data_IF_765483458579
#
_entry.id   IF_765483458579
#
_cell.length_a   1.000
_cell.length_b   1.000
_cell.length_c   1.000
_cell.angle_alpha   90.00
_cell.angle_beta   90.00
_cell.angle_gamma   90.00
#
_symmetry.space_group_name_H-M   'P 1'
#
loop_
_entity.id
_entity.type
_entity.pdbx_description
1 polymer ?
#
# COMPACT_ATOMS: atom_id res chain seq x y z
N UNK A 1 29.90 -2.09 19.17
CA UNK A 1 28.78 -2.15 19.91
C UNK A 1 27.55 -1.69 19.44
N UNK A 2 27.01 -2.40 18.91
CA UNK A 2 25.83 -2.36 17.23
C UNK A 2 24.48 -1.68 18.40
N UNK A 3 24.15 -0.53 17.84
CA UNK A 3 23.11 0.50 18.41
C UNK A 3 21.57 -0.23 17.88
N UNK A 4 21.05 -1.41 18.12
CA UNK A 4 19.52 -1.84 17.65
C UNK A 4 18.65 -0.69 17.50
N UNK A 5 17.84 0.15 16.23
CA UNK A 5 16.75 0.65 15.83
C UNK A 5 15.76 0.56 16.88
N UNK A 6 15.27 1.57 18.30
CA UNK A 6 14.56 1.24 18.40
C UNK A 6 12.79 1.65 17.75
N UNK A 7 12.23 0.75 17.61
CA UNK A 7 10.80 1.17 17.00
C UNK A 7 9.91 1.08 17.62
N UNK A 8 9.25 1.72 17.81
CA UNK A 8 7.76 2.21 18.63
C UNK A 8 6.51 1.92 17.50
N UNK A 9 5.17 0.83 17.89
CA UNK A 9 4.33 1.10 16.70
C UNK A 9 3.15 1.68 17.76
N UNK A 10 2.72 3.35 17.37
CA UNK A 10 1.88 3.85 17.93
C UNK A 10 0.05 3.68 17.44
N UNK A 11 -0.88 3.83 17.96
CA UNK A 11 -2.11 3.67 17.47
C UNK A 11 -2.22 5.52 17.33
N UNK A 12 -3.13 5.55 15.96
CA UNK A 12 -3.77 6.89 15.96
C UNK A 12 -5.14 6.60 15.28
N UNK A 13 -6.09 7.47 15.58
CA UNK A 13 -6.97 7.67 15.58
C UNK A 13 -7.80 7.87 14.03
N UNK A 14 -8.64 7.14 13.24
CA UNK A 14 -8.99 6.72 12.29
C UNK A 14 -9.51 8.02 11.61
N UNK A 15 -9.79 9.08 12.20
CA UNK A 15 -10.43 10.59 11.72
C UNK A 15 -9.00 11.29 11.34
N UNK A 16 -7.85 10.56 11.06
CA UNK A 16 -6.46 11.05 10.71
C UNK A 16 -6.22 10.39 9.43
N UNK A 17 -7.03 9.48 9.06
CA UNK A 17 -6.93 9.21 7.23
C UNK A 17 -7.32 9.76 6.24
N UNK A 18 -8.28 11.19 7.15
CA UNK A 18 -7.79 12.53 5.46
C UNK A 18 -6.58 12.99 5.65
N UNK A 19 -5.96 12.81 6.73
CA UNK A 19 -4.12 13.49 6.76
C UNK A 19 -3.11 12.40 5.90
N UNK A 20 -3.47 10.91 6.36
CA UNK A 20 -2.90 10.11 5.84
C UNK A 20 -3.17 10.42 4.21
N UNK A 21 -4.56 10.30 3.72
CA UNK A 21 -4.83 10.57 2.22
C UNK A 21 -3.88 11.74 1.71
N UNK A 22 -3.06 12.42 2.31
CA UNK A 22 -2.46 13.98 1.74
C UNK A 22 -1.00 13.23 1.27
N UNK A 23 -0.60 12.49 1.49
CA UNK A 23 0.91 11.37 1.38
C UNK A 23 0.86 10.73 -0.03
N UNK A 24 1.48 11.37 -0.95
CA UNK A 24 1.27 11.50 -2.23
C UNK A 24 1.78 9.48 -2.44
N UNK A 25 0.74 9.00 -3.16
CA UNK A 25 1.03 7.42 -3.93
C UNK A 25 0.84 6.99 -5.14
N UNK A 26 2.56 7.55 -5.06
CA UNK A 26 3.35 7.44 -6.52
C UNK A 26 4.74 6.53 -6.50
N UNK A 27 4.54 5.79 -7.02
CA UNK A 27 5.68 5.01 -7.56
C UNK A 27 5.96 4.68 -8.71
N UNK A 28 7.32 4.47 -8.96
CA UNK A 28 8.13 3.76 -10.48
C UNK A 28 7.88 2.46 -10.16
N UNK A 29 6.91 1.54 -11.13
CA UNK A 29 7.01 0.23 -11.34
C UNK A 29 8.44 -0.27 -11.85
N UNK A 30 9.12 -1.04 -11.41
CA UNK A 30 10.40 -1.87 -12.54
C UNK A 30 10.15 -3.38 -12.37
N UNK A 31 9.51 -3.82 -11.55
CA UNK A 31 8.99 -5.24 -11.27
C UNK A 31 7.91 -5.35 -10.82
N UNK A 32 7.33 -6.97 -11.58
CA UNK A 32 5.68 -7.12 -10.80
C UNK A 32 6.26 -8.77 -10.78
N UNK A 33 5.19 -9.10 -9.85
CA UNK A 33 4.85 -10.35 -9.51
C UNK A 33 4.29 -11.07 -10.46
N UNK A 34 4.82 -12.45 -10.89
CA UNK A 34 3.95 -13.40 -12.37
C UNK A 34 3.56 -14.27 -11.40
N UNK A 35 2.12 -14.60 -11.63
CA UNK A 35 1.84 -16.39 -10.61
C UNK A 35 2.17 -17.13 -11.47
N UNK A 36 2.91 -18.18 -10.65
CA UNK A 36 2.97 -19.19 -11.21
C UNK A 36 2.66 -20.51 -10.72
N UNK A 37 2.00 -21.16 -11.79
CA UNK A 37 0.77 -22.15 -11.10
C UNK A 37 -0.51 -21.95 -11.39
N UNK A 38 -1.28 -22.91 -10.97
CA UNK A 38 -2.83 -23.29 -11.32
C UNK A 38 -3.92 -23.19 -10.65
N UNK A 39 -3.07 -23.39 -9.31
CA UNK A 39 -3.84 -24.21 -7.84
C UNK A 39 -3.44 -22.54 -6.96
N UNK A 40 -4.32 -21.87 -6.43
CA UNK A 40 -4.13 -20.55 -5.99
C UNK A 40 -3.80 -21.14 -4.51
N UNK A 41 -3.95 -22.05 -3.87
CA UNK A 41 -3.32 -22.71 -2.72
C UNK A 41 -1.96 -22.64 -2.50
N UNK A 42 -0.99 -23.13 -3.85
CA UNK A 42 0.28 -23.47 -4.01
C UNK A 42 0.77 -22.63 -5.14
N UNK A 43 0.15 -21.58 -5.82
CA UNK A 43 0.75 -20.70 -6.87
C UNK A 43 1.94 -20.07 -5.87
N UNK A 44 3.13 -19.81 -6.80
CA UNK A 44 4.37 -18.81 -6.56
C UNK A 44 4.11 -17.46 -6.83
N UNK A 45 4.54 -16.54 -6.47
CA UNK A 45 4.77 -15.01 -6.51
C UNK A 45 6.39 -15.08 -7.01
N UNK A 46 6.51 -14.89 -8.63
CA UNK A 46 8.37 -15.07 -8.64
C UNK A 46 8.48 -13.50 -9.26
N UNK A 47 8.84 -12.49 -8.70
CA UNK A 47 9.06 -11.50 -8.96
C UNK A 47 9.81 -11.33 -10.78
N UNK A 48 9.84 -10.29 -11.37
CA UNK A 48 10.34 -10.02 -12.94
C UNK A 48 10.68 -8.78 -12.80
N UNK A 49 11.70 -7.81 -13.60
CA UNK A 49 11.53 -6.84 -14.73
C UNK A 49 10.44 -6.45 -15.27
N UNK A 50 10.02 -5.64 -15.07
CA UNK A 50 9.35 -4.90 -16.81
C UNK A 50 9.98 -4.44 -17.53
N UNK A 51 9.72 -4.34 -19.07
CA UNK A 51 10.39 -4.04 -19.80
C UNK A 51 10.48 -2.68 -20.23
N UNK A 52 9.55 -2.29 -20.00
CA UNK A 52 9.82 -0.66 -19.53
C UNK A 52 9.31 0.26 -18.09
N UNK A 53 9.85 0.50 -17.04
CA UNK A 53 9.52 1.14 -16.14
C UNK A 53 7.96 1.89 -16.74
N UNK A 54 7.04 2.28 -15.76
CA UNK A 54 6.23 3.12 -15.73
C UNK A 54 6.03 3.78 -14.36
N UNK A 55 5.44 4.72 -14.17
CA UNK A 55 4.78 5.33 -12.93
C UNK A 55 3.36 5.30 -12.73
N UNK A 56 3.29 4.42 -11.46
CA UNK A 56 1.86 3.83 -11.10
C UNK A 56 1.69 5.35 -10.45
N UNK A 57 0.63 6.06 -10.27
CA UNK A 57 0.21 7.43 -9.89
C UNK A 57 -1.02 7.01 -9.19
N UNK A 58 -1.52 7.05 -8.23
CA UNK A 58 -2.89 7.03 -7.37
C UNK A 58 -3.30 8.37 -7.48
N UNK A 59 -2.34 9.25 -7.38
CA UNK A 59 -2.87 10.46 -7.47
C UNK A 59 -4.22 10.93 -8.13
N UNK A 60 -3.35 10.81 -9.55
CA UNK A 60 -4.16 11.00 -11.05
C UNK A 60 -5.25 10.67 -10.84
N UNK A 61 -5.97 9.82 -10.12
CA UNK A 61 -7.48 9.57 -10.34
C UNK A 61 -8.37 10.10 -9.62
N UNK A 62 -9.03 11.32 -10.05
CA UNK A 62 -9.92 11.93 -9.18
C UNK A 62 -11.30 11.04 -8.55
N UNK A 63 -11.08 11.20 -7.03
CA UNK A 63 -11.79 10.65 -5.97
C UNK A 63 -11.21 9.25 -5.49
N UNK A 64 -10.20 8.96 -6.21
CA UNK A 64 -9.20 7.43 -5.58
C UNK A 64 -8.72 8.43 -4.46
N UNK A 65 -8.50 7.10 -3.30
CA UNK A 65 -7.41 7.55 -1.95
C UNK A 65 -8.11 6.92 -1.02
N UNK A 66 -7.21 6.85 0.04
CA UNK A 66 -7.66 6.18 1.30
C UNK A 66 -9.21 7.01 1.81
N UNK A 67 -9.40 7.96 1.90
CA UNK A 67 -10.81 9.05 2.31
C UNK A 67 -11.85 8.15 1.54
N UNK A 68 -11.71 8.03 0.64
CA UNK A 68 -12.96 6.98 -0.25
C UNK A 68 -13.40 5.33 0.57
N UNK A 69 -12.72 4.89 1.59
CA UNK A 69 -12.83 3.77 1.89
C UNK A 69 -14.21 3.79 2.74
N UNK A 70 -13.69 5.06 3.46
CA UNK A 70 -15.49 5.18 4.21
C UNK A 70 -16.71 5.29 3.64
N UNK A 71 -16.77 5.62 2.15
CA UNK A 71 -17.85 5.69 1.67
C UNK A 71 -18.41 4.45 1.11
N UNK A 72 -17.43 3.41 0.68
CA UNK A 72 -17.38 1.87 0.49
C UNK A 72 -17.45 1.02 1.19
N UNK A 73 -16.83 1.02 2.48
CA UNK A 73 -17.10 -0.10 2.83
C UNK A 73 -16.81 0.56 4.66
N UNK A 74 -17.68 -0.44 5.68
CA UNK A 74 -17.57 -0.38 6.77
C UNK A 74 -16.06 -0.53 7.28
N UNK A 75 -15.11 1.18 7.49
CA UNK A 75 -13.86 1.31 8.42
C UNK A 75 -13.76 1.20 9.93
N UNK A 76 -14.73 0.86 10.58
CA UNK A 76 -14.54 1.30 12.07
C UNK A 76 -13.95 0.26 12.86
N UNK A 77 -13.80 -0.88 12.24
CA UNK A 77 -12.62 -1.98 12.85
C UNK A 77 -11.03 -1.77 11.98
N UNK A 78 -11.09 -0.95 11.32
CA UNK A 78 -9.62 -1.05 10.49
C UNK A 78 -8.76 -0.06 11.39
N UNK A 79 -7.78 -0.53 11.20
CA UNK A 79 -6.55 0.50 11.50
C UNK A 79 -5.17 1.02 10.85
N UNK A 80 -4.69 1.83 10.70
CA UNK A 80 -3.61 2.59 9.41
C UNK A 80 -2.38 2.61 10.40
N UNK A 81 -1.13 1.62 9.42
CA UNK A 81 0.17 1.43 9.64
C UNK A 81 0.68 3.17 8.98
N UNK A 82 1.85 3.18 9.78
CA UNK A 82 2.51 4.63 8.89
C UNK A 82 3.13 5.29 9.68
N UNK A 83 4.73 4.92 9.30
CA UNK A 83 6.10 5.13 9.50
C UNK A 83 6.81 6.56 8.92
#
# INVERSE_FOLDING_TARGET
>A
MSIKPQCRIVEEPMDLLAEYGIIPIRFEVRSAFEVVGDDPATAELREKPVSVPWLKDYDTMNGEGPTRWAKNWDVSNWGIVAA
#
